data_IF_939557157760
#
_entry.id   IF_939557157760
#
_cell.length_a   1.000
_cell.length_b   1.000
_cell.length_c   1.000
_cell.angle_alpha   90.00
_cell.angle_beta   90.00
_cell.angle_gamma   90.00
#
_symmetry.space_group_name_H-M   'P 1'
#
loop_
_entity.id
_entity.type
_entity.pdbx_description
1 polymer ?
#
# COMPACT_ATOMS: atom_id res chain seq x y z
N UNK A 1 8.61 -10.03 -17.36
CA UNK A 1 8.15 -9.48 -17.65
C UNK A 1 6.59 -9.26 -16.32
N UNK A 2 6.65 -8.18 -15.54
CA UNK A 2 5.52 -8.98 -14.38
C UNK A 2 4.49 -8.22 -14.94
N UNK A 3 4.08 -7.53 -15.80
CA UNK A 3 2.34 -6.97 -16.63
C UNK A 3 2.34 -8.26 -17.37
N UNK A 4 0.86 -8.52 -17.12
CA UNK A 4 0.71 -9.79 -18.18
C UNK A 4 -0.75 -8.82 -19.38
N UNK A 5 -1.65 -8.98 -18.83
CA UNK A 5 -2.41 -8.09 -20.19
C UNK A 5 -3.05 -6.99 -20.20
N UNK A 6 -1.85 -6.25 -18.58
CA UNK A 6 -2.24 -4.70 -19.20
C UNK A 6 -1.02 -4.20 -20.17
N UNK A 7 0.24 -5.33 -20.43
CA UNK A 7 1.40 -4.61 -21.38
C UNK A 7 0.30 -4.65 -22.99
N UNK A 8 -0.62 -5.11 -23.10
CA UNK A 8 -1.16 -5.67 -24.40
C UNK A 8 -2.33 -4.44 -24.60
N UNK A 9 -2.61 -3.92 -23.66
CA UNK A 9 -3.75 -2.52 -23.73
C UNK A 9 -3.27 -1.41 -24.15
N UNK A 10 -3.34 -0.43 -25.24
CA UNK A 10 -3.29 1.01 -25.51
C UNK A 10 -2.90 1.83 -24.75
N UNK A 11 -2.06 2.36 -24.04
CA UNK A 11 -2.57 3.56 -22.70
C UNK A 11 -3.45 4.59 -23.19
N UNK A 12 -3.69 4.81 -24.62
CA UNK A 12 -4.87 5.88 -25.15
C UNK A 12 -6.04 5.26 -24.35
N UNK A 13 -6.44 4.10 -24.76
CA UNK A 13 -7.88 3.17 -24.30
C UNK A 13 -7.84 3.43 -22.38
N UNK A 14 -6.61 3.42 -22.15
CA UNK A 14 -6.85 3.24 -20.42
C UNK A 14 -7.38 4.77 -19.97
N UNK A 15 -6.30 5.56 -20.67
CA UNK A 15 -6.51 7.08 -19.91
C UNK A 15 -8.14 7.41 -20.85
N UNK A 16 -8.45 6.88 -21.62
CA UNK A 16 -10.02 7.40 -21.99
C UNK A 16 -10.83 7.07 -21.46
N UNK A 17 -10.80 5.67 -20.40
CA UNK A 17 -11.69 5.29 -19.55
C UNK A 17 -11.22 6.01 -18.32
N UNK A 18 -10.40 5.81 -17.99
CA UNK A 18 -10.59 6.92 -16.23
C UNK A 18 -10.79 8.52 -16.66
N UNK A 19 -10.14 9.10 -17.60
CA UNK A 19 -10.97 10.74 -17.74
C UNK A 19 -12.36 10.58 -17.97
N UNK A 20 -13.02 9.28 -18.61
CA UNK A 20 -14.56 9.50 -19.17
C UNK A 20 -15.65 8.93 -17.42
N UNK A 21 -14.83 7.60 -17.21
CA UNK A 21 -15.42 6.69 -16.20
C UNK A 21 -14.72 6.87 -14.76
N UNK A 22 -13.84 7.84 -14.66
CA UNK A 22 -13.15 7.59 -13.31
C UNK A 22 -12.12 6.87 -12.96
N UNK A 23 -12.72 5.35 -13.72
CA UNK A 23 -11.60 4.48 -13.52
C UNK A 23 -11.10 3.59 -14.63
N UNK A 24 -10.31 2.38 -15.00
CA UNK A 24 -9.92 1.80 -15.80
C UNK A 24 -10.04 -0.10 -14.86
N UNK A 25 -10.44 -0.67 -15.21
CA UNK A 25 -10.63 -2.48 -14.64
C UNK A 25 -10.51 -3.47 -15.50
N UNK A 26 -8.67 -4.05 -15.28
CA UNK A 26 -8.40 -5.23 -16.48
C UNK A 26 -8.58 -6.54 -15.37
N UNK A 27 -8.60 -7.49 -16.04
CA UNK A 27 -8.42 -8.92 -15.41
C UNK A 27 -7.36 -9.44 -15.62
N UNK A 28 -6.75 -10.46 -14.81
CA UNK A 28 -4.72 -10.79 -14.91
C UNK A 28 -4.01 -9.92 -15.22
N UNK A 29 -4.27 -8.68 -14.46
CA UNK A 29 -3.22 -7.35 -15.34
C UNK A 29 -1.19 -7.89 -14.75
N UNK A 30 -1.51 -8.93 -13.69
CA UNK A 30 0.03 -9.49 -13.40
C UNK A 30 -0.54 -11.21 -13.77
N UNK A 31 0.30 -12.00 -13.82
CA UNK A 31 0.28 -13.31 -13.77
C UNK A 31 0.80 -13.31 -11.92
N UNK A 32 -0.57 -14.67 -12.07
CA UNK A 32 -0.32 -15.39 -10.71
C UNK A 32 1.37 -15.77 -9.89
N UNK A 33 1.81 -16.15 -10.36
CA UNK A 33 3.30 -16.25 -10.24
C UNK A 33 3.79 -15.36 -9.45
N UNK A 34 3.50 -14.05 -9.85
CA UNK A 34 4.12 -12.67 -10.11
C UNK A 34 3.54 -12.30 -7.98
N UNK A 35 1.90 -12.73 -8.48
CA UNK A 35 1.07 -11.76 -7.67
C UNK A 35 1.78 -12.86 -6.24
N UNK A 36 2.16 -14.04 -6.45
CA UNK A 36 2.43 -15.50 -5.28
C UNK A 36 3.81 -14.24 -4.47
N UNK A 37 4.35 -14.06 -5.68
CA UNK A 37 5.84 -13.76 -5.28
C UNK A 37 5.90 -12.17 -4.22
N UNK A 38 4.71 -11.74 -4.58
CA UNK A 38 4.82 -9.93 -4.12
C UNK A 38 4.35 -10.23 -2.67
N UNK A 39 3.06 -11.49 -2.72
CA UNK A 39 2.99 -12.25 -1.31
C UNK A 39 4.07 -12.56 0.13
N UNK A 40 4.77 -13.34 -1.18
CA UNK A 40 5.91 -13.99 -0.29
C UNK A 40 7.29 -13.05 -0.35
N UNK A 41 7.53 -12.29 -0.57
CA UNK A 41 8.53 -11.06 -0.62
C UNK A 41 8.33 -9.87 0.80
N UNK A 42 6.76 -9.76 1.29
CA UNK A 42 6.35 -9.33 2.01
C UNK A 42 5.83 -10.27 3.19
N UNK A 43 5.37 -11.15 3.16
CA UNK A 43 5.27 -12.27 4.55
C UNK A 43 4.48 -11.37 5.01
N UNK A 44 3.13 -10.96 5.40
CA UNK A 44 2.29 -9.94 5.62
C UNK A 44 2.23 -10.45 7.14
N UNK A 45 2.39 -11.78 7.16
CA UNK A 45 1.97 -12.21 8.53
C UNK A 45 3.30 -12.67 9.85
N UNK A 46 3.99 -11.73 8.88
CA UNK A 46 5.76 -11.80 9.90
C UNK A 46 5.74 -10.33 10.91
N UNK A 47 5.72 -10.37 12.11
CA UNK A 47 5.42 -8.83 13.05
C UNK A 47 7.43 -8.87 13.26
N UNK A 48 7.43 -7.69 13.03
CA UNK A 48 8.90 -7.60 13.15
C UNK A 48 9.26 -6.60 14.82
N UNK A 49 9.59 -7.44 15.52
CA UNK A 49 9.82 -7.04 17.07
C UNK A 49 11.39 -6.75 17.05
N UNK A 50 12.00 -5.95 17.14
CA UNK A 50 13.66 -5.36 17.47
C UNK A 50 14.29 -6.08 15.98
N UNK A 51 13.46 -5.83 15.18
CA UNK A 51 14.65 -5.79 13.81
C UNK A 51 15.10 -4.49 13.05
N UNK A 52 16.26 -4.53 12.55
CA UNK A 52 16.62 -2.99 11.46
C UNK A 52 15.96 -3.12 10.29
N UNK A 53 14.44 -3.73 10.10
CA UNK A 53 14.02 -4.04 8.86
C UNK A 53 12.66 -3.36 8.99
N UNK A 54 11.70 -2.77 8.11
CA UNK A 54 10.76 -1.94 8.06
C UNK A 54 9.37 -3.43 8.14
N UNK A 55 8.85 -3.39 9.29
CA UNK A 55 7.86 -4.19 9.38
C UNK A 55 6.37 -4.04 9.31
N UNK A 56 5.65 -5.44 9.68
CA UNK A 56 4.53 -5.01 8.81
C UNK A 56 3.52 -4.76 10.20
N UNK A 57 3.09 -3.77 10.20
CA UNK A 57 2.03 -3.50 11.29
C UNK A 57 0.25 -3.06 11.49
N UNK A 58 0.06 -3.28 12.51
CA UNK A 58 -0.99 -3.18 12.57
C UNK A 58 -2.19 -2.41 12.81
N UNK A 59 -3.30 -2.53 13.23
CA UNK A 59 -4.39 -1.11 12.69
C UNK A 59 -5.72 -1.56 12.83
N UNK A 60 -6.30 -2.41 13.92
CA UNK A 60 -7.47 -3.13 14.06
C UNK A 60 -7.40 -4.28 13.50
N UNK A 61 -8.68 -4.45 12.61
CA UNK A 61 -8.66 -5.46 11.97
C UNK A 61 -7.61 -5.47 10.45
N UNK A 62 -6.52 -4.50 10.35
CA UNK A 62 -5.65 -4.63 9.36
C UNK A 62 -4.71 -4.59 9.15
N UNK A 63 -3.68 -5.33 8.49
CA UNK A 63 -2.30 -4.82 8.57
C UNK A 63 -1.46 -4.12 7.57
N UNK A 64 -0.70 -3.79 7.52
CA UNK A 64 0.31 -2.90 6.08
C UNK A 64 1.56 -2.68 6.40
N UNK A 65 2.18 -3.25 4.88
CA UNK A 65 3.55 -2.86 4.97
C UNK A 65 3.58 -1.75 4.09
N UNK A 66 3.81 -0.61 4.93
CA UNK A 66 4.40 1.05 3.81
C UNK A 66 5.51 0.44 3.88
N UNK A 67 5.98 1.15 2.97
CA UNK A 67 7.53 1.66 2.50
C UNK A 67 8.05 -0.29 1.55
N UNK A 68 6.98 -0.55 1.47
CA UNK A 68 7.00 -2.24 0.83
C UNK A 68 8.57 -1.89 -0.38
N UNK A 69 8.96 -0.85 -1.41
CA UNK A 69 10.02 -0.62 -2.05
C UNK A 69 11.38 -0.98 -1.06
N UNK A 70 11.25 -1.15 0.26
CA UNK A 70 12.47 -1.42 0.62
C UNK A 70 12.74 -3.16 0.98
N UNK A 71 11.64 -3.89 0.34
CA UNK A 71 11.30 -5.47 1.20
C UNK A 71 11.02 -6.30 -0.15
N UNK A 72 10.71 -5.30 -1.09
CA UNK A 72 9.81 -6.51 -2.85
C UNK A 72 10.73 -5.83 -3.80
N UNK A 73 11.34 -6.14 -4.42
CA UNK A 73 11.91 -5.97 -5.81
C UNK A 73 10.58 -6.18 -6.97
N UNK A 74 10.01 -7.14 -6.57
CA UNK A 74 8.83 -7.65 -7.67
C UNK A 74 7.94 -6.22 -7.58
N UNK A 75 7.63 -5.93 -6.36
CA UNK A 75 6.86 -3.81 -6.05
C UNK A 75 7.75 -3.30 -6.98
N UNK A 76 9.07 -2.60 -6.35
CA UNK A 76 9.79 -2.10 -7.34
C UNK A 76 9.52 -1.72 -8.65
N UNK A 77 9.76 -2.82 -9.43
CA UNK A 77 9.76 -3.33 -11.07
C UNK A 77 8.54 -3.79 -11.62
N UNK A 78 7.14 -3.37 -10.67
CA UNK A 78 5.71 -3.01 -11.28
C UNK A 78 5.36 -1.53 -11.37
N UNK A 79 5.99 -0.58 -10.13
CA UNK A 79 5.29 0.43 -9.96
C UNK A 79 6.60 1.16 -11.31
N UNK A 80 7.86 0.47 -10.92
CA UNK A 80 8.52 1.84 -12.43
C UNK A 80 8.57 1.06 -13.31
N UNK A 81 7.68 0.21 -13.77
CA UNK A 81 7.48 -0.76 -15.02
C UNK A 81 7.05 0.54 -15.79
N UNK A 82 7.75 0.46 -17.73
CA UNK A 82 7.63 1.41 -19.03
C UNK A 82 6.10 2.27 -18.81
N UNK A 83 4.99 0.70 -18.81
CA UNK A 83 4.05 0.59 -18.72
C UNK A 83 3.03 1.89 -17.79
N UNK A 84 3.19 1.18 -16.38
CA UNK A 84 2.90 2.10 -15.35
C UNK A 84 3.45 3.86 -15.67
N UNK A 85 4.56 3.85 -16.02
CA UNK A 85 4.97 5.08 -16.25
C UNK A 85 4.57 6.00 -17.33
N UNK A 86 4.47 4.98 -18.66
CA UNK A 86 4.13 5.57 -19.91
C UNK A 86 2.00 6.05 -19.25
N UNK A 87 1.24 5.03 -18.54
CA UNK A 87 0.27 5.86 -17.98
C UNK A 87 0.32 6.96 -17.35
N UNK A 88 1.03 7.06 -16.41
CA UNK A 88 1.10 7.98 -15.48
C UNK A 88 1.42 9.56 -16.23
N UNK A 89 2.84 9.46 -17.50
CA UNK A 89 3.18 11.13 -17.91
C UNK A 89 1.87 10.77 -18.72
N UNK A 90 1.30 9.78 -19.78
CA UNK A 90 -0.11 10.22 -20.34
C UNK A 90 -1.70 11.02 -19.26
N UNK A 91 -1.61 10.47 -18.84
CA UNK A 91 -2.72 10.89 -18.17
C UNK A 91 -2.45 12.62 -17.30
N UNK A 92 -1.13 12.36 -16.57
CA UNK A 92 -0.45 13.29 -15.56
C UNK A 92 0.25 14.76 -16.30
N UNK A 93 -0.32 15.89 -16.43
CA UNK A 93 0.03 16.89 -17.45
C UNK A 93 1.36 17.54 -17.00
N UNK A 94 1.96 17.60 -15.73
CA UNK A 94 3.45 17.97 -15.43
C UNK A 94 3.74 16.68 -14.73
N UNK A 95 5.30 17.24 -13.60
CA UNK A 95 6.05 16.74 -12.94
C UNK A 95 5.14 15.73 -11.87
N UNK A 96 5.13 14.36 -12.14
CA UNK A 96 4.65 14.08 -11.23
C UNK A 96 5.38 12.59 -10.44
N UNK A 97 5.17 12.53 -9.10
CA UNK A 97 5.84 11.70 -8.20
C UNK A 97 5.28 10.63 -7.83
N UNK A 98 5.51 9.09 -7.18
CA UNK A 98 5.10 8.39 -6.16
C UNK A 98 4.74 8.92 -5.02
N UNK A 99 3.28 8.99 -4.88
CA UNK A 99 2.81 9.39 -3.23
C UNK A 99 3.15 8.31 -1.94
N UNK A 100 2.54 7.52 -2.19
CA UNK A 100 2.68 6.21 -1.31
C UNK A 100 2.82 5.10 -2.26
N UNK A 101 2.93 4.05 -1.16
CA UNK A 101 2.83 2.54 -1.80
C UNK A 101 2.94 1.61 -0.70
N UNK A 102 1.90 0.72 -0.62
CA UNK A 102 1.95 -0.28 0.74
C UNK A 102 1.02 -1.82 0.02
N UNK A 103 1.52 -2.38 1.10
CA UNK A 103 0.78 -3.63 1.11
C UNK A 103 -0.34 -4.07 1.84
N UNK A 104 -1.55 -4.04 2.11
CA UNK A 104 -2.34 -4.32 3.32
C UNK A 104 -3.35 -5.54 3.02
N UNK A 105 -3.24 -6.67 4.18
CA UNK A 105 -4.55 -7.02 4.46
C UNK A 105 -5.57 -6.95 5.30
N UNK A 106 -6.79 -6.80 4.62
CA UNK A 106 -8.11 -6.03 5.59
C UNK A 106 -8.36 -7.51 5.74
N UNK A 107 -9.35 -7.63 7.07
CA UNK A 107 -9.96 -8.33 7.56
C UNK A 107 -11.34 -7.81 7.99
N UNK A 108 -12.23 -8.80 8.77
CA UNK A 108 -13.38 -8.79 9.27
C UNK A 108 -13.79 -7.03 9.82
N UNK A 109 -14.89 -6.52 9.92
CA UNK A 109 -15.25 -5.45 10.23
C UNK A 109 -14.96 -4.20 9.83
N UNK A 110 -13.79 -4.13 8.93
CA UNK A 110 -13.41 -2.94 8.79
C UNK A 110 -14.50 -2.59 7.29
N UNK A 111 -14.93 -1.17 7.65
CA UNK A 111 -15.80 -0.74 6.81
C UNK A 111 -15.12 0.91 6.45
N UNK A 112 -14.91 1.22 5.29
CA UNK A 112 -14.70 2.54 4.66
C UNK A 112 -16.02 3.28 4.02
N UNK A 113 -16.28 3.97 4.54
CA UNK A 113 -16.84 5.23 4.08
C UNK A 113 -17.14 5.14 2.39
N UNK A 114 -17.93 5.68 2.18
CA UNK A 114 -17.46 6.57 0.36
C UNK A 114 -16.37 7.43 0.90
N UNK A 115 -15.48 7.36 0.05
CA UNK A 115 -14.99 8.60 0.11
C UNK A 115 -13.66 8.70 -1.34
N UNK A 116 -13.16 9.67 -1.00
CA UNK A 116 -11.99 9.87 -2.33
C UNK A 116 -10.50 10.60 -1.69
N UNK A 117 -9.37 10.62 -2.22
CA UNK A 117 -8.01 9.91 -1.50
C UNK A 117 -6.97 11.58 -1.63
N UNK A 118 -7.64 12.12 -2.22
CA UNK A 118 -7.38 14.01 -2.42
C UNK A 118 -7.48 14.41 -1.34
N UNK A 119 -6.92 14.10 0.06
CA UNK A 119 -7.01 14.16 1.25
C UNK A 119 -5.16 14.97 1.59
N UNK A 120 -4.97 16.16 2.37
CA UNK A 120 -4.10 16.62 2.78
C UNK A 120 -4.07 16.77 4.13
N UNK A 121 -2.95 16.13 5.04
CA UNK A 121 -2.94 15.89 6.03
C UNK A 121 -2.02 16.80 6.64
N UNK A 122 -2.49 17.39 7.43
CA UNK A 122 -2.32 18.76 8.25
C UNK A 122 -1.72 18.38 10.11
N UNK A 123 -1.12 18.06 10.52
CA UNK A 123 -0.75 18.06 12.12
C UNK A 123 -2.14 17.62 12.21
N UNK A 124 -2.33 16.09 11.80
CA UNK A 124 -3.11 15.06 12.59
C UNK A 124 -4.76 15.57 12.85
N UNK A 125 -4.96 16.63 12.12
CA UNK A 125 -6.67 17.68 12.92
C UNK A 125 -7.03 18.40 11.32
N UNK A 126 -6.18 18.75 10.18
CA UNK A 126 -7.33 20.04 9.19
C UNK A 126 -6.80 18.76 7.74
N UNK A 127 -8.03 18.41 7.89
CA UNK A 127 -8.32 17.95 6.55
C UNK A 127 -8.79 18.58 5.22
N UNK A 128 -7.52 19.46 4.53
CA UNK A 128 -8.00 19.69 3.09
C UNK A 128 -7.72 19.27 2.10
N UNK A 129 -8.57 18.86 1.56
CA UNK A 129 -8.24 18.10 0.11
C UNK A 129 -7.92 19.27 -1.53
N UNK A 130 -6.81 18.55 -1.56
CA UNK A 130 -6.25 19.44 -3.01
C UNK A 130 -6.86 18.60 -4.42
N UNK A 131 -6.83 19.64 -5.25
CA UNK A 131 -6.91 19.37 -6.60
C UNK A 131 -5.75 18.89 -7.65
N UNK A 132 -5.13 18.38 -7.31
CA UNK A 132 -3.60 18.18 -7.69
C UNK A 132 -3.93 16.26 -8.40
N UNK A 133 -3.95 16.53 -10.02
CA UNK A 133 -4.29 15.37 -10.48
C UNK A 133 -3.76 13.65 -10.18
N UNK A 134 -4.44 12.87 -9.80
CA UNK A 134 -3.37 11.52 -9.51
C UNK A 134 -4.53 10.44 -9.74
N UNK A 135 -3.49 8.80 -10.29
CA UNK A 135 -3.88 7.88 -10.06
C UNK A 135 -3.75 7.08 -8.85
N UNK A 136 -4.51 5.97 -8.33
CA UNK A 136 -4.42 5.24 -7.84
C UNK A 136 -4.51 3.66 -8.86
N UNK A 137 -3.53 2.70 -8.37
CA UNK A 137 -3.19 1.44 -8.86
C UNK A 137 -3.56 0.88 -7.66
N UNK A 138 -4.23 -0.53 -7.59
CA UNK A 138 -4.56 -1.48 -6.96
C UNK A 138 -4.48 -2.94 -7.59
N UNK A 139 -3.57 -3.57 -7.09
CA UNK A 139 -3.02 -4.94 -7.87
C UNK A 139 -4.12 -5.54 -6.41
N UNK A 140 -5.07 -7.10 -6.97
CA UNK A 140 -5.73 -7.63 -6.18
C UNK A 140 -4.47 -9.21 -5.59
N UNK A 141 -4.09 -9.53 -4.57
CA UNK A 141 -3.78 -10.26 -4.26
C UNK A 141 -4.14 -12.12 -3.57
N UNK A 142 -5.61 -11.53 -3.68
CA UNK A 142 -6.63 -12.33 -2.92
C UNK A 142 -7.92 -12.28 -4.02
N UNK A 143 -8.78 -13.10 -4.26
CA UNK A 143 -9.71 -13.46 -4.56
C UNK A 143 -10.74 -12.57 -3.64
N UNK A 144 -11.69 -11.48 -4.28
CA UNK A 144 -12.68 -10.56 -3.69
C UNK A 144 -14.18 -10.37 -4.69
N UNK A 145 -14.70 -11.10 -4.08
CA UNK A 145 -16.49 -11.46 -4.58
C UNK A 145 -17.39 -10.76 -2.72
N UNK A 146 -17.05 -10.98 -1.76
CA UNK A 146 -17.47 -10.47 -0.52
C UNK A 146 -17.55 -9.16 -0.54
N UNK A 147 -16.51 -8.91 -0.53
CA UNK A 147 -16.11 -7.38 -0.40
C UNK A 147 -15.16 -6.35 -1.57
N UNK A 148 -15.96 -6.48 -2.50
CA UNK A 148 -15.50 -5.99 -3.76
C UNK A 148 -15.29 -4.88 -3.89
N UNK A 149 -14.68 -3.78 -4.38
CA UNK A 149 -14.11 -2.64 -4.76
C UNK A 149 -15.43 -2.20 -5.29
N UNK A 150 -15.46 -1.13 -5.28
CA UNK A 150 -17.05 0.01 -5.35
C UNK A 150 -16.57 1.52 -6.11
N UNK A 151 -17.26 1.90 -6.82
CA UNK A 151 -16.77 3.21 -7.81
C UNK A 151 -18.24 3.74 -8.25
N UNK A 152 -18.29 5.47 -7.83
CA UNK A 152 -19.54 5.88 -8.28
C UNK A 152 -19.18 6.60 -9.89
N UNK A 153 -19.07 5.91 -11.07
CA UNK A 153 -18.83 5.64 -12.56
C UNK A 153 -19.12 7.52 -12.85
N UNK A 154 -18.14 8.62 -13.24
CA UNK A 154 -18.07 9.46 -13.12
C UNK A 154 -17.20 11.05 -12.36
N UNK A 155 -17.37 10.30 -10.59
CA UNK A 155 -17.65 11.13 -9.59
C UNK A 155 -16.34 11.92 -9.67
N UNK A 156 -15.42 11.65 -9.72
CA UNK A 156 -14.15 12.61 -10.28
C UNK A 156 -14.26 13.84 -11.32
N UNK A 157 -15.36 13.94 -11.34
CA UNK A 157 -15.97 14.96 -11.94
C UNK A 157 -16.49 16.60 -11.46
N UNK A 158 -17.24 15.81 -10.27
CA UNK A 158 -18.39 16.66 -9.31
C UNK A 158 -17.67 16.01 -7.69
N UNK A 159 -16.93 15.10 -7.47
CA UNK A 159 -16.65 15.19 -5.70
C UNK A 159 -16.02 16.47 -5.52
N UNK A 160 -15.53 17.15 -6.11
CA UNK A 160 -14.95 18.58 -5.20
C UNK A 160 -15.99 19.26 -5.08
N UNK A 161 -17.20 19.50 -4.99
CA UNK A 161 -18.62 19.74 -4.48
C UNK A 161 -18.71 19.58 -2.82
N UNK A 162 -17.89 18.37 -3.26
CA UNK A 162 -17.94 17.78 -1.70
C UNK A 162 -16.77 17.38 -0.85
N UNK A 163 -15.73 18.74 -0.83
CA UNK A 163 -14.22 18.88 -0.61
C UNK A 163 -14.18 19.44 0.72
N UNK A 164 -15.45 19.59 1.51
CA UNK A 164 -15.97 19.98 3.01
C UNK A 164 -15.83 18.53 3.48
N UNK A 165 -16.24 17.32 2.84
CA UNK A 165 -16.83 16.52 3.55
C UNK A 165 -15.74 15.27 3.63
N UNK A 166 -15.16 14.70 4.76
CA UNK A 166 -14.38 13.70 4.13
C UNK A 166 -15.08 11.97 3.75
N UNK A 167 -16.62 11.88 4.48
CA UNK A 167 -16.71 10.71 4.07
C UNK A 167 -18.71 11.43 3.19
N UNK A 168 -18.99 10.52 2.68
CA UNK A 168 -20.18 10.63 2.25
C UNK A 168 -20.82 9.69 2.78
N UNK A 169 -22.76 9.54 3.11
CA UNK A 169 -23.18 8.58 3.86
C UNK A 169 -23.48 7.64 2.61
N UNK A 170 -23.71 5.95 3.24
CA UNK A 170 -24.64 5.31 2.37
C UNK A 170 -25.81 5.34 1.51
N UNK A 171 -26.82 5.94 2.86
CA UNK A 171 -28.25 6.69 2.02
C UNK A 171 -28.49 7.26 1.29
N UNK A 172 -27.07 8.88 1.20
CA UNK A 172 -27.60 9.23 0.53
C UNK A 172 -26.60 9.21 -1.13
N UNK A 173 -25.85 8.23 -0.94
CA UNK A 173 -25.32 7.85 -2.06
C UNK A 173 -26.16 6.67 -2.87
N UNK A 174 -26.93 6.14 -1.70
CA UNK A 174 -28.13 5.17 -2.95
C UNK A 174 -29.11 5.99 -3.61
N UNK A 175 -29.69 7.02 -2.43
CA UNK A 175 -30.65 7.99 -3.16
C UNK A 175 -30.45 8.36 -3.90
N UNK A 176 -29.08 9.14 -4.70
CA UNK A 176 -28.24 9.88 -6.15
C UNK A 176 -28.29 8.78 -6.94
N UNK A 177 -26.85 8.00 -6.50
CA UNK A 177 -25.92 7.78 -7.47
C UNK A 177 -25.90 6.25 -7.25
N UNK A 178 -27.19 5.73 -6.92
CA UNK A 178 -27.33 4.13 -7.18
C UNK A 178 -27.04 3.24 -8.19
N UNK A 179 -27.18 4.16 -9.52
CA UNK A 179 -26.92 3.81 -10.81
C UNK A 179 -26.40 3.83 -11.59
N UNK A 180 -24.80 4.14 -10.64
CA UNK A 180 -23.62 4.76 -11.20
C UNK A 180 -22.60 4.22 -10.47
N UNK A 181 -23.04 3.52 -9.48
CA UNK A 181 -22.25 2.12 -8.60
C UNK A 181 -21.90 1.06 -9.56
N UNK A 182 -20.81 1.71 -9.97
CA UNK A 182 -20.13 0.19 -10.43
C UNK A 182 -19.37 -0.71 -9.34
N UNK A 183 -19.42 -2.01 -9.23
CA UNK A 183 -18.90 -2.91 -8.39
C UNK A 183 -18.40 -4.19 -9.88
N UNK A 184 -17.23 -4.08 -8.68
CA UNK A 184 -15.75 -5.10 -9.30
C UNK A 184 -15.32 -6.01 -8.64
N UNK A 185 -15.92 -7.04 -8.73
CA UNK A 185 -15.26 -8.65 -8.37
C UNK A 185 -13.88 -8.96 -9.05
N UNK A 186 -13.25 -8.58 -7.67
CA UNK A 186 -11.66 -8.75 -8.85
C UNK A 186 -11.00 -10.11 -8.30
N UNK A 187 -10.35 -10.79 -9.11
CA UNK A 187 -9.66 -12.22 -8.61
C UNK A 187 -7.93 -11.29 -8.51
N UNK A 188 -7.29 -12.53 -7.85
CA UNK A 188 -6.20 -12.67 -7.96
C UNK A 188 -5.35 -12.22 -8.94
N UNK A 189 -4.52 -10.93 -9.27
CA UNK A 189 -3.89 -11.05 -10.26
C UNK A 189 -4.53 -9.85 -11.12
N UNK A 190 -5.51 -9.39 -10.51
CA UNK A 190 -6.57 -8.22 -11.40
C UNK A 190 -5.79 -6.59 -10.93
N UNK A 191 -6.27 -5.58 -11.58
CA UNK A 191 -5.64 -4.45 -11.57
C UNK A 191 -7.24 -3.47 -11.72
N UNK A 192 -7.13 -2.19 -11.08
CA UNK A 192 -7.77 -1.43 -11.08
C UNK A 192 -7.20 0.18 -11.21
N UNK A 193 -6.86 0.97 -11.75
CA UNK A 193 -6.90 2.38 -12.24
C UNK A 193 -7.70 3.14 -11.72
N UNK A 194 -7.56 4.03 -10.83
CA UNK A 194 -8.63 5.33 -10.74
C UNK A 194 -8.20 6.57 -10.42
N UNK A 195 -9.10 7.17 -10.72
CA UNK A 195 -8.49 8.75 -10.44
C UNK A 195 -8.67 8.85 -9.07
N UNK A 196 -8.08 9.47 -8.15
CA UNK A 196 -7.98 10.12 -6.55
C UNK A 196 -9.22 10.47 -6.16
N UNK A 197 -9.46 11.38 -7.08
CA UNK A 197 -10.67 12.47 -7.02
C UNK A 197 -12.23 11.17 -6.84
N UNK A 198 -12.19 10.21 -7.61
CA UNK A 198 -13.20 9.26 -7.24
C UNK A 198 -13.85 8.73 -6.46
N UNK A 199 -14.84 8.98 -5.84
CA UNK A 199 -16.22 8.61 -5.08
C UNK A 199 -15.70 6.92 -5.49
N UNK A 200 -15.37 6.08 -3.96
CA UNK A 200 -15.03 5.04 -3.78
C UNK A 200 -15.15 4.56 -2.61
N UNK A 201 -14.95 2.91 -2.50
CA UNK A 201 -14.88 2.04 -1.60
C UNK A 201 -14.65 0.57 -1.57
N UNK A 202 -14.31 0.21 -0.48
CA UNK A 202 -14.67 -1.54 -0.92
C UNK A 202 -16.30 -1.31 0.06
N UNK A 203 -17.27 -2.24 -0.62
CA UNK A 203 -18.19 -2.80 -0.19
C UNK A 203 -17.96 -3.51 1.38
N UNK A 204 -19.13 -3.58 2.37
CA UNK A 204 -18.74 -3.75 3.52
C UNK A 204 -18.54 -5.23 3.63
N UNK A 205 -17.99 -5.47 4.52
CA UNK A 205 -17.66 -7.66 4.68
C UNK A 205 -18.80 -7.49 5.38
N UNK A 206 -19.61 -8.59 4.85
CA UNK A 206 -20.78 -9.41 5.28
C UNK A 206 -19.87 -10.81 6.25
N UNK A 207 -18.54 -11.32 5.92
CA UNK A 207 -18.59 -12.79 6.25
C UNK A 207 -16.90 -12.26 6.92
N UNK A 208 -17.09 -13.79 7.66
CA UNK A 208 -16.44 -13.07 8.91
C UNK A 208 -14.54 -14.16 9.28
N UNK A 209 -14.78 -15.02 7.37
CA UNK A 209 -13.41 -15.40 7.55
C UNK A 209 -12.54 -14.89 6.19
N UNK A 210 -13.27 -13.57 5.60
CA UNK A 210 -12.61 -13.08 4.19
C UNK A 210 -11.47 -12.27 4.75
N UNK A 211 -10.43 -12.49 3.96
CA UNK A 211 -8.90 -11.86 3.56
C UNK A 211 -8.78 -10.85 2.50
N UNK A 212 -8.69 -9.67 2.38
CA UNK A 212 -8.05 -8.90 1.17
C UNK A 212 -6.80 -8.90 1.27
N UNK A 213 -5.93 -9.24 0.69
CA UNK A 213 -4.08 -8.60 0.49
C UNK A 213 -4.57 -8.09 -1.12
N UNK A 214 -3.80 -7.01 -1.18
CA UNK A 214 -3.93 -5.96 -1.89
C UNK A 214 -2.51 -5.59 -1.73
N UNK A 215 -1.69 -5.19 -3.00
CA UNK A 215 -0.41 -4.03 -3.42
C UNK A 215 -1.06 -2.68 -3.83
N UNK A 216 -1.32 -1.70 -3.57
CA UNK A 216 -1.38 -0.21 -3.82
C UNK A 216 -0.18 0.77 -3.80
N UNK A 217 -0.28 1.47 -5.05
CA UNK A 217 0.32 2.73 -4.98
C UNK A 217 -0.55 3.75 -5.56
N UNK A 218 -0.11 4.86 -5.04
CA UNK A 218 -0.13 6.40 -5.66
C UNK A 218 0.23 7.51 -6.35
N UNK A 219 -0.02 8.04 -7.49
CA UNK A 219 0.73 8.78 -8.36
C UNK A 219 0.03 10.31 -8.41
N UNK A 220 0.59 11.25 -8.22
CA UNK A 220 -0.04 12.36 -8.18
C UNK A 220 0.98 13.54 -9.31
N UNK A 221 0.37 14.38 -9.58
CA UNK A 221 1.09 15.73 -10.17
C UNK A 221 1.96 15.96 -8.74
N UNK A 222 2.80 16.87 -8.68
CA UNK A 222 3.53 17.89 -8.20
C UNK A 222 3.47 18.84 -8.72
N UNK A 223 3.43 20.07 -7.80
CA UNK A 223 3.78 21.61 -8.22
C UNK A 223 4.45 22.09 -7.22
N UNK A 224 4.64 23.37 -7.29
CA UNK A 224 5.64 24.30 -6.76
C UNK A 224 5.00 24.74 -5.27
N UNK A 225 3.66 24.26 -4.82
CA UNK A 225 2.89 24.44 -3.59
C UNK A 225 2.56 23.50 -2.84
N UNK A 226 3.14 22.21 -3.89
CA UNK A 226 2.92 21.03 -3.15
C UNK A 226 4.07 20.37 -3.21
N UNK A 227 5.20 20.81 -3.00
CA UNK A 227 6.20 20.12 -2.93
C UNK A 227 6.63 19.04 -1.68
N UNK A 228 7.22 18.07 -1.72
CA UNK A 228 6.99 17.60 -0.51
C UNK A 228 5.97 16.42 0.19
N UNK A 229 4.61 16.71 -0.55
CA UNK A 229 3.20 16.24 -0.48
C UNK A 229 3.62 14.85 -0.84
N UNK A 230 3.30 13.81 -0.34
CA UNK A 230 3.34 12.39 0.55
C UNK A 230 3.66 11.97 1.06
N UNK A 231 3.67 10.66 1.41
CA UNK A 231 4.62 9.71 2.51
C UNK A 231 6.01 10.07 1.98
N UNK A 232 6.87 9.33 2.84
CA UNK A 232 8.74 8.91 2.75
C UNK A 232 8.36 8.00 2.05
N UNK A 233 9.36 8.06 0.92
CA UNK A 233 9.27 7.18 -0.05
C UNK A 233 11.20 6.40 0.81
N UNK A 234 11.05 5.46 0.84
CA UNK A 234 12.07 4.25 1.25
C UNK A 234 12.08 3.53 0.12
N UNK A 235 13.04 3.27 -0.79
CA UNK A 235 13.81 2.31 -1.59
C UNK A 235 14.77 1.51 -1.11
N UNK A 236 15.36 0.55 -1.50
CA UNK A 236 16.28 -0.67 -1.55
C UNK A 236 17.11 0.24 -2.80
N UNK A 237 18.48 0.79 -2.78
CA UNK A 237 19.53 1.23 -3.14
C UNK A 237 19.42 0.33 -4.57
N UNK A 238 19.72 -1.26 -4.00
CA UNK A 238 19.91 -2.47 -4.44
C UNK A 238 18.60 -2.51 -5.63
N UNK A 239 17.95 -2.39 -5.50
CA UNK A 239 16.74 -2.72 -6.63
C UNK A 239 17.11 -1.68 -7.63
N UNK A 240 17.50 -0.42 -7.60
CA UNK A 240 17.42 0.38 -9.00
C UNK A 240 18.77 -0.02 -9.38
N UNK A 241 18.21 -0.75 -10.72
CA UNK A 241 19.32 -1.11 -11.57
C UNK A 241 19.17 -0.05 -12.60
N UNK A 242 19.14 0.59 -12.98
CA UNK A 242 19.00 2.02 -14.16
C UNK A 242 18.43 3.44 -13.05
N UNK A 243 19.40 3.92 -12.94
CA UNK A 243 19.00 5.19 -12.10
C UNK A 243 18.90 6.37 -13.07
N UNK A 244 18.04 6.08 -13.96
CA UNK A 244 17.63 7.87 -14.47
C UNK A 244 17.17 8.68 -13.87
N UNK A 245 17.69 9.90 -14.25
CA UNK A 245 16.90 11.45 -13.53
C UNK A 245 14.74 11.32 -13.76
N UNK A 246 14.24 10.61 -14.78
CA UNK A 246 12.90 10.30 -14.29
C UNK A 246 12.45 9.62 -13.34
N UNK A 247 13.60 8.74 -13.13
CA UNK A 247 12.99 7.17 -12.12
C UNK A 247 13.31 7.93 -10.95
N UNK A 248 14.40 8.79 -10.90
CA UNK A 248 14.89 9.15 -9.70
C UNK A 248 14.09 10.58 -8.84
N UNK A 249 13.67 11.64 -9.93
CA UNK A 249 12.44 12.11 -9.78
C UNK A 249 11.16 11.34 -9.57
N UNK A 250 10.69 10.63 -10.18
CA UNK A 250 9.48 9.70 -9.91
C UNK A 250 9.43 9.04 -8.45
N UNK A 251 10.41 8.30 -8.24
CA UNK A 251 10.64 7.90 -6.93
C UNK A 251 11.18 8.98 -5.88
N UNK A 252 11.10 10.54 -5.96
CA UNK A 252 11.30 11.80 -5.41
C UNK A 252 12.56 11.67 -4.52
N UNK A 253 12.99 11.36 -5.26
CA UNK A 253 14.54 11.80 -4.13
C UNK A 253 15.18 13.24 -4.57
N UNK A 254 15.62 13.22 -3.06
CA UNK A 254 16.10 15.00 -2.80
C UNK A 254 14.93 15.59 -1.99
N UNK A 255 13.84 15.33 -2.58
CA UNK A 255 12.77 15.57 -2.08
C UNK A 255 11.99 15.81 -0.76
N UNK A 256 12.41 16.72 0.46
CA UNK A 256 12.25 16.45 1.35
C UNK A 256 10.75 15.69 1.69
N UNK A 257 10.18 15.21 2.41
CA UNK A 257 8.50 14.60 2.93
C UNK A 257 8.36 14.67 4.16
N UNK A 258 7.31 15.73 5.01
CA UNK A 258 6.89 15.44 6.17
C UNK A 258 5.73 14.93 6.78
N UNK A 259 5.06 14.46 5.57
CA UNK A 259 3.32 13.42 5.59
C UNK A 259 3.85 12.11 6.33
N UNK A 260 2.75 12.24 7.63
CA UNK A 260 2.86 11.25 8.28
C UNK A 260 2.17 9.87 7.68
N UNK A 261 2.48 8.76 7.81
CA UNK A 261 2.48 7.74 7.71
C UNK A 261 1.07 7.39 8.04
N UNK A 262 -0.32 6.73 7.93
CA UNK A 262 -1.09 6.31 8.38
C UNK A 262 -1.86 4.92 7.95
N UNK A 263 -1.97 4.49 8.77
CA UNK A 263 -2.92 4.76 10.79
C UNK A 263 -1.56 4.83 11.45
N UNK A 264 -1.61 5.43 12.39
CA UNK A 264 -0.69 5.02 13.23
C UNK A 264 -0.69 4.36 14.37
N UNK A 265 0.60 3.62 14.35
CA UNK A 265 0.52 2.15 14.80
C UNK A 265 1.32 1.96 16.25
N UNK A 266 0.67 1.15 16.74
CA UNK A 266 1.52 1.17 18.16
C UNK A 266 0.79 -0.66 18.62
N UNK A 267 1.13 -1.28 19.71
CA UNK A 267 0.57 -2.11 20.26
C UNK A 267 -0.61 -1.83 20.61
N UNK A 268 -0.95 -1.18 21.13
CA UNK A 268 -2.28 -0.46 21.38
C UNK A 268 -3.35 -0.54 20.10
N UNK A 269 -2.74 -0.98 19.16
CA UNK A 269 -4.10 -0.89 17.89
C UNK A 269 -4.09 -1.95 17.43
N UNK A 270 -3.18 -3.48 18.08
CA UNK A 270 -3.36 -4.64 17.34
C UNK A 270 -4.80 -5.42 18.28
N UNK A 271 -5.48 -6.28 17.44
CA UNK A 271 -6.39 -7.07 17.74
C UNK A 271 -6.02 -7.90 18.85
N UNK A 272 -6.97 -8.27 19.46
CA UNK A 272 -6.59 -9.72 20.92
C UNK A 272 -5.83 -10.70 19.58
N UNK A 273 -6.49 -11.27 18.79
CA UNK A 273 -5.69 -12.51 17.78
C UNK A 273 -4.38 -12.04 17.47
N UNK A 274 -4.33 -10.72 17.29
CA UNK A 274 -2.62 -10.43 16.35
C UNK A 274 -1.42 -10.56 17.75
N UNK A 275 -2.23 -10.15 18.62
CA UNK A 275 -1.20 -10.01 20.17
C UNK A 275 -1.04 -11.79 20.32
N UNK A 276 -1.95 -12.04 20.21
CA UNK A 276 -1.55 -13.86 20.78
C UNK A 276 -0.75 -14.17 19.66
N UNK A 277 -1.19 -14.13 18.48
CA UNK A 277 -0.14 -14.46 17.03
C UNK A 277 1.28 -13.78 17.78
N UNK A 278 1.41 -12.50 17.86
CA UNK A 278 3.01 -12.10 18.49
C UNK A 278 3.51 -12.61 19.75
N UNK A 279 2.91 -13.05 20.77
CA UNK A 279 3.48 -13.93 21.99
C UNK A 279 3.99 -15.31 21.26
N UNK A 280 3.29 -15.77 20.67
CA UNK A 280 3.38 -17.13 19.89
C UNK A 280 4.85 -17.28 18.97
N UNK A 281 4.78 -15.88 18.51
CA UNK A 281 5.79 -15.66 17.56
C UNK A 281 7.48 -15.49 18.01
N UNK A 282 7.01 -14.68 19.23
CA UNK A 282 8.53 -13.72 20.19
C UNK A 282 8.47 -15.16 21.81
N UNK A 283 7.48 -16.09 21.94
CA UNK A 283 7.53 -17.45 23.02
C UNK A 283 9.25 -17.87 22.96
N UNK A 284 9.32 -18.77 21.51
CA UNK A 284 10.71 -19.63 21.77
C UNK A 284 12.09 -18.63 21.42
N UNK A 285 11.92 -17.34 20.48
CA UNK A 285 13.50 -16.47 20.29
C UNK A 285 13.42 -15.50 22.47
N UNK A 286 12.20 -15.38 22.70
CA UNK A 286 12.29 -15.18 24.36
C UNK A 286 13.16 -16.18 25.08
N UNK A 287 12.27 -17.16 25.24
CA UNK A 287 13.38 -18.55 26.44
C UNK A 287 14.47 -18.58 25.02
N UNK A 288 14.78 -18.67 24.58
CA UNK A 288 16.06 -19.12 23.93
C UNK A 288 17.13 -17.95 24.63
N UNK A 289 16.61 -15.97 24.49
CA UNK A 289 17.43 -15.44 24.57
C UNK A 289 17.61 -14.91 26.75
N UNK A 290 16.65 -16.16 27.30
CA UNK A 290 16.76 -15.83 28.70
C UNK A 290 17.84 -16.71 28.71
N UNK A 291 17.55 -18.12 28.52
CA UNK A 291 18.17 -19.59 28.69
C UNK A 291 19.92 -18.89 28.28
N UNK A 292 20.44 -18.09 27.08
CA UNK A 292 21.28 -17.35 26.56
C UNK A 292 21.86 -16.58 27.78
N UNK A 293 21.13 -15.48 27.88
CA UNK A 293 21.62 -14.62 28.80
C UNK A 293 22.41 -14.81 30.47
N UNK A 294 20.99 -16.22 30.71
CA UNK A 294 21.66 -16.68 32.43
C UNK A 294 22.63 -17.60 31.68
N UNK A 295 23.17 -18.01 30.75
CA UNK A 295 24.37 -18.63 30.55
C UNK A 295 25.78 -17.56 30.80
N UNK A 296 25.47 -16.92 29.96
CA UNK A 296 26.26 -15.75 29.63
C UNK A 296 26.92 -15.17 31.11
N UNK A 297 25.24 -14.75 32.27
CA UNK A 297 26.13 -14.10 33.52
C UNK A 297 26.43 -14.90 34.11
N UNK A 298 27.01 -16.27 34.09
CA UNK A 298 27.44 -17.40 34.48
C UNK A 298 28.69 -17.24 34.21
N UNK A 299 29.61 -16.93 32.79
CA UNK A 299 30.60 -16.85 32.63
C UNK A 299 31.26 -15.53 32.80
N UNK A 300 32.49 -14.97 33.09
CA UNK A 300 33.14 -14.27 32.81
C UNK A 300 33.38 -13.87 31.70
N UNK A 301 33.50 -12.21 30.77
CA UNK A 301 33.52 -11.45 29.98
C UNK A 301 34.36 -11.88 29.35
N UNK A 302 35.21 -12.26 29.65
CA UNK A 302 36.70 -12.27 29.24
C UNK A 302 36.48 -14.23 28.81
N UNK A 303 36.03 -14.94 29.14
CA UNK A 303 35.91 -16.29 28.49
C UNK A 303 34.97 -16.17 27.38
N UNK A 304 33.76 -15.14 27.74
CA UNK A 304 32.43 -15.17 26.33
C UNK A 304 33.28 -14.58 25.17
N UNK A 305 34.23 -13.75 25.33
CA UNK A 305 35.10 -13.20 23.96
C UNK A 305 35.73 -14.40 23.31
N UNK A 306 36.49 -14.92 24.54
CA UNK A 306 37.70 -16.32 23.82
C UNK A 306 36.95 -17.26 23.09
N UNK A 307 35.88 -17.51 23.56
CA UNK A 307 35.04 -18.96 23.34
C UNK A 307 33.96 -18.39 21.99
N UNK A 308 33.44 -17.20 21.77
CA UNK A 308 33.11 -16.35 20.33
C UNK A 308 34.12 -16.66 19.11
N UNK A 309 35.67 -15.85 20.07
CA UNK A 309 36.63 -16.40 18.40
C UNK A 309 37.00 -17.36 18.20
N UNK A 310 36.83 -18.24 19.18
CA UNK A 310 36.75 -19.90 18.70
C UNK A 310 36.28 -20.80 18.12
N UNK A 311 35.24 -20.46 17.92
CA UNK A 311 33.55 -20.84 17.85
C UNK A 311 33.52 -20.94 15.93
N UNK A 312 33.63 -19.48 15.96
CA UNK A 312 33.88 -18.30 14.71
C UNK A 312 32.23 -17.80 14.72
N UNK A 313 31.88 -16.47 14.76
CA UNK A 313 30.74 -16.21 14.83
C UNK A 313 29.80 -16.79 13.50
N UNK A 314 28.83 -17.80 13.56
CA UNK A 314 27.93 -18.45 12.99
C UNK A 314 26.68 -17.24 12.75
N UNK A 315 27.10 -15.85 11.84
CA UNK A 315 25.52 -14.99 11.56
C UNK A 315 24.61 -16.12 11.59
#
# INVERSE_FOLDING_TARGET
MYLNTLNIIPTPKIIQNIRKKGYFFIENAVDLKVADQLLKEVNIDNISVNKNEIGVVYSGNQKFLSNCLTRSKTAYDLITSPKVLDICSSYLPAIYQLISHQFAQTRRGFNMPWHTDNNQQLDSKVFVKHQMPGLIFIIYLSEQNISPFQYIEGSQLWSSNYDSERYISDAWVQKHYRKDIRTFEMKKGDLIIFDLHGFHRARPFQDRNHVRNIFQFQVEQINENYLGHGEEILVNVGFIDNPSPDILNYLGFGIPRKYPILAKTSIATMSMGELISLYNQLFYPTLKAMITNLGKALIPGEWQVTLKRRLGSSK
#
